data_IF_776407178928
#
_entry.id   IF_776407178928
#
_cell.length_a   1.000
_cell.length_b   1.000
_cell.length_c   1.000
_cell.angle_alpha   90.00
_cell.angle_beta   90.00
_cell.angle_gamma   90.00
#
_symmetry.space_group_name_H-M   'P 1'
#
loop_
_entity.id
_entity.type
_entity.pdbx_description
1 polymer ?
#
# COMPACT_ATOMS: atom_id res chain seq x y z
N UNK A 1 23.92 9.39 14.02
CA UNK A 1 22.49 9.37 13.38
C UNK A 1 21.58 8.95 15.01
N UNK A 2 20.98 10.04 15.30
CA UNK A 2 20.40 9.76 16.88
C UNK A 2 19.39 8.82 16.45
N UNK A 3 19.00 7.83 17.23
CA UNK A 3 18.13 7.13 17.27
C UNK A 3 16.40 8.09 17.92
N UNK A 4 15.80 8.78 17.49
CA UNK A 4 14.90 9.07 18.28
C UNK A 4 14.02 8.07 19.57
N UNK A 5 14.24 8.83 20.39
CA UNK A 5 13.92 8.23 21.82
C UNK A 5 12.18 8.38 21.92
N UNK A 6 11.74 7.41 21.27
CA UNK A 6 10.27 7.33 21.20
C UNK A 6 9.57 6.47 22.27
N UNK A 7 10.10 5.89 23.65
CA UNK A 7 9.70 5.15 24.23
C UNK A 7 9.30 5.99 25.59
N UNK A 8 7.91 5.93 25.28
CA UNK A 8 6.82 6.57 26.61
C UNK A 8 7.36 6.00 28.35
N UNK A 9 7.75 7.01 29.19
CA UNK A 9 7.96 6.48 30.28
C UNK A 9 7.21 5.04 30.63
N UNK A 10 8.11 4.29 31.10
CA UNK A 10 7.77 3.08 31.56
C UNK A 10 6.49 3.42 32.86
N UNK A 11 5.47 3.08 32.79
CA UNK A 11 4.10 3.24 33.82
C UNK A 11 2.89 4.49 33.62
N UNK A 12 3.16 4.79 32.02
CA UNK A 12 2.02 5.67 31.53
C UNK A 12 0.88 5.01 31.40
N UNK A 13 -0.20 5.27 31.85
CA UNK A 13 -1.28 4.36 32.62
C UNK A 13 -2.16 4.11 30.57
N UNK A 14 -2.46 3.06 30.19
CA UNK A 14 -2.78 2.59 29.10
C UNK A 14 -4.20 3.27 28.91
N UNK A 15 -4.99 3.60 27.62
CA UNK A 15 -6.41 4.37 27.51
C UNK A 15 -7.09 3.09 27.55
N UNK A 16 -8.00 3.60 28.75
CA UNK A 16 -9.21 2.58 28.71
C UNK A 16 -9.61 1.83 27.57
N UNK A 17 -10.13 1.01 27.61
CA UNK A 17 -11.03 0.21 26.41
C UNK A 17 -12.06 1.05 25.56
N UNK A 18 -12.28 1.86 26.27
CA UNK A 18 -13.04 2.97 25.29
C UNK A 18 -12.72 4.23 24.79
N UNK A 19 -11.65 4.49 25.62
CA UNK A 19 -10.47 5.80 25.05
C UNK A 19 -9.60 4.90 24.00
N UNK A 20 -9.30 3.72 23.79
CA UNK A 20 -8.85 2.97 23.03
C UNK A 20 -9.84 3.10 21.50
N UNK A 21 -10.83 2.55 21.97
CA UNK A 21 -11.59 2.77 20.63
C UNK A 21 -12.45 4.26 19.81
N UNK A 22 -12.27 5.12 20.89
CA UNK A 22 -12.09 6.83 19.59
C UNK A 22 -10.66 7.08 19.91
N UNK A 23 -9.43 6.97 20.21
CA UNK A 23 -8.41 6.64 19.58
C UNK A 23 -8.05 5.92 18.64
N UNK A 24 -8.48 4.53 17.97
CA UNK A 24 -8.16 4.03 16.49
C UNK A 24 -9.56 4.55 16.04
N UNK A 25 -10.97 5.09 16.72
CA UNK A 25 -11.68 5.78 15.43
C UNK A 25 -11.24 6.98 14.65
N UNK A 26 -10.67 7.93 15.67
CA UNK A 26 -9.86 9.16 15.21
C UNK A 26 -8.63 8.70 14.17
N UNK A 27 -7.93 7.72 14.35
CA UNK A 27 -6.69 6.84 13.01
C UNK A 27 -6.93 6.43 12.47
N UNK A 28 -8.29 6.14 12.27
CA UNK A 28 -9.12 5.35 11.04
C UNK A 28 -9.64 7.10 10.01
N UNK A 29 -10.29 7.97 10.47
CA UNK A 29 -10.14 9.42 10.12
C UNK A 29 -8.74 9.66 9.44
N UNK A 30 -9.01 10.27 8.36
CA UNK A 30 -7.68 10.98 7.45
C UNK A 30 -7.65 12.61 8.22
N UNK A 31 -8.39 12.99 8.77
CA UNK A 31 -8.22 14.11 9.54
C UNK A 31 -7.76 13.64 10.87
N UNK A 32 -7.29 12.02 11.28
CA UNK A 32 -7.08 12.36 12.97
C UNK A 32 -8.16 12.94 13.33
N UNK A 33 -9.30 12.84 13.60
CA UNK A 33 -10.16 13.52 14.24
C UNK A 33 -10.81 12.14 14.64
N UNK A 34 -11.21 12.85 16.49
CA UNK A 34 -11.90 11.97 17.70
C UNK A 34 -13.56 12.29 17.01
N UNK A 35 -14.22 10.91 16.90
CA UNK A 35 -16.18 11.40 16.71
C UNK A 35 -16.19 12.08 18.08
N UNK A 36 -17.56 12.93 17.42
CA UNK A 36 -18.47 13.65 18.44
C UNK A 36 -18.95 12.51 19.89
N UNK A 37 -19.72 13.73 20.51
CA UNK A 37 -20.42 12.86 22.00
C UNK A 37 -19.31 12.47 22.87
N UNK A 38 -18.09 12.97 22.91
CA UNK A 38 -17.27 12.23 23.96
C UNK A 38 -17.15 12.90 24.87
N UNK A 39 -17.49 12.05 26.25
CA UNK A 39 -17.89 12.92 27.40
C UNK A 39 -16.33 13.83 27.77
N UNK A 40 -16.65 14.96 28.40
CA UNK A 40 -15.23 16.11 28.80
C UNK A 40 -14.28 15.51 29.68
N UNK A 41 -15.06 14.56 30.52
CA UNK A 41 -14.06 13.98 31.82
C UNK A 41 -12.72 13.09 31.03
N UNK A 42 -13.61 12.44 29.76
CA UNK A 42 -12.63 11.96 28.57
C UNK A 42 -11.85 12.75 28.34
N UNK A 43 -12.18 13.94 27.74
CA UNK A 43 -11.07 14.45 27.11
C UNK A 43 -10.16 15.12 27.27
N UNK A 44 -10.52 15.65 28.58
CA UNK A 44 -9.59 15.99 29.68
C UNK A 44 -8.47 15.25 30.31
N UNK A 45 -8.94 14.18 30.09
CA UNK A 45 -7.43 12.76 30.85
C UNK A 45 -6.60 12.48 29.58
N UNK A 46 -7.56 12.91 28.32
CA UNK A 46 -6.55 12.40 27.31
C UNK A 46 -5.91 14.07 26.73
N UNK A 47 -6.17 15.09 27.11
CA UNK A 47 -5.61 16.31 26.83
C UNK A 47 -4.24 16.53 27.76
N UNK A 48 -4.71 16.28 28.97
CA UNK A 48 -3.45 16.30 30.44
C UNK A 48 -2.52 14.82 29.85
N UNK A 49 -2.67 13.90 28.72
CA UNK A 49 -1.84 12.97 28.58
C UNK A 49 -0.97 12.92 27.17
N UNK A 50 -1.47 14.28 26.63
CA UNK A 50 -1.42 14.63 25.16
C UNK A 50 -1.73 13.42 24.65
N UNK A 51 -2.57 12.68 24.40
CA UNK A 51 -3.04 11.87 23.55
C UNK A 51 -4.06 12.51 22.36
N UNK A 52 -4.80 13.49 22.64
CA UNK A 52 -5.30 14.88 21.55
C UNK A 52 -4.95 15.87 21.86
N UNK A 53 -5.10 16.69 21.09
CA UNK A 53 -5.09 18.12 20.94
C UNK A 53 -6.28 18.58 20.59
N UNK A 54 -6.80 19.68 20.69
CA UNK A 54 -7.70 20.65 20.02
C UNK A 54 -7.22 20.89 18.84
N UNK A 55 -8.61 20.92 17.58
CA UNK A 55 -8.04 21.00 16.28
C UNK A 55 -8.67 22.06 15.66
N UNK A 56 -8.14 22.62 15.34
CA UNK A 56 -8.37 24.30 14.36
C UNK A 56 -9.79 24.46 13.78
N UNK A 57 -10.51 25.20 14.32
CA UNK A 57 -12.00 25.20 13.36
C UNK A 57 -11.99 24.98 12.32
N UNK A 58 -13.35 24.33 11.59
CA UNK A 58 -13.24 24.19 10.45
C UNK A 58 -13.38 25.44 9.62
N UNK A 59 -13.60 25.22 8.27
CA UNK A 59 -13.71 26.57 7.64
C UNK A 59 -15.36 27.10 7.80
N UNK A 60 -16.31 26.17 7.73
CA UNK A 60 -17.68 26.40 8.31
C UNK A 60 -18.29 26.49 9.40
N UNK A 61 -17.42 27.20 10.18
CA UNK A 61 -17.69 27.74 11.36
C UNK A 61 -18.67 26.86 12.62
N UNK A 62 -17.93 25.94 12.49
CA UNK A 62 -18.68 24.82 13.47
C UNK A 62 -18.08 25.43 15.13
N UNK A 63 -19.03 25.44 15.56
CA UNK A 63 -18.91 26.00 17.34
C UNK A 63 -18.63 24.89 17.87
N UNK A 64 -18.31 23.68 17.78
CA UNK A 64 -18.21 22.48 18.37
C UNK A 64 -16.39 22.38 18.63
N UNK A 65 -16.31 22.60 19.57
CA UNK A 65 -14.92 21.91 19.55
C UNK A 65 -14.30 20.47 19.07
N UNK A 66 -13.46 20.85 18.25
CA UNK A 66 -12.92 19.37 17.54
C UNK A 66 -11.56 18.50 17.89
N UNK A 67 -11.22 17.57 17.86
CA UNK A 67 -10.01 17.26 18.80
C UNK A 67 -9.39 16.47 18.19
N UNK A 68 -7.97 16.12 17.44
CA UNK A 68 -7.06 15.31 16.64
C UNK A 68 -6.37 14.79 17.67
N UNK A 69 -6.17 13.44 17.46
CA UNK A 69 -4.92 12.66 18.13
C UNK A 69 -3.64 13.00 18.03
N UNK A 70 -3.02 12.98 18.55
CA UNK A 70 -1.38 13.32 18.75
C UNK A 70 -0.32 12.29 18.33
N UNK A 71 0.66 12.17 18.47
CA UNK A 71 1.78 11.17 18.12
C UNK A 71 1.85 10.65 19.59
N UNK A 72 1.80 11.32 20.60
CA UNK A 72 1.44 10.37 22.13
C UNK A 72 0.35 10.06 21.86
N UNK A 73 -0.62 10.38 21.85
CA UNK A 73 -2.28 9.21 21.46
C UNK A 73 -2.11 7.77 20.43
N UNK A 74 -1.06 8.07 19.13
CA UNK A 74 -0.94 6.87 18.78
C UNK A 74 0.12 5.81 18.99
N UNK A 75 1.19 6.45 19.82
CA UNK A 75 2.02 5.64 21.04
C UNK A 75 0.57 5.20 22.04
N UNK A 76 0.50 5.64 22.60
CA UNK A 76 -0.55 4.76 23.75
C UNK A 76 -1.69 3.64 22.99
N UNK A 77 -1.63 3.55 21.72
CA UNK A 77 -2.32 2.54 21.39
C UNK A 77 -1.41 1.49 20.89
N UNK A 78 -0.20 1.61 21.20
CA UNK A 78 1.13 0.47 21.04
C UNK A 78 1.25 0.14 22.53
N UNK A 79 1.24 -1.26 21.92
CA UNK A 79 2.11 -2.18 23.55
C UNK A 79 3.68 -2.14 22.82
N UNK A 80 4.47 -2.62 23.63
CA UNK A 80 6.35 -2.32 23.51
C UNK A 80 6.13 -3.85 22.54
N UNK A 81 5.30 -4.88 22.37
CA UNK A 81 5.34 -6.06 21.56
C UNK A 81 4.91 -5.48 20.34
N UNK A 82 4.04 -4.68 19.93
CA UNK A 82 3.10 -4.37 18.89
C UNK A 82 4.15 -3.41 17.91
N UNK A 83 5.25 -2.36 19.19
CA UNK A 83 5.82 -1.03 18.39
C UNK A 83 6.87 -2.16 17.89
N UNK A 84 7.75 -3.05 18.35
CA UNK A 84 8.54 -3.79 18.04
C UNK A 84 8.54 -4.39 16.37
N UNK A 85 7.46 -5.03 16.46
CA UNK A 85 6.71 -5.48 14.98
C UNK A 85 6.79 -4.05 14.05
N UNK A 86 5.92 -3.29 14.59
CA UNK A 86 5.23 -2.46 13.51
C UNK A 86 6.62 -1.49 13.26
N UNK A 87 7.56 -1.48 13.99
CA UNK A 87 8.77 -0.42 13.56
C UNK A 87 10.12 -1.64 12.89
N UNK A 88 9.71 -2.54 13.12
CA UNK A 88 11.24 -3.58 12.07
C UNK A 88 10.71 -3.55 10.37
N UNK A 89 9.68 -2.59 10.27
CA UNK A 89 9.44 -2.20 8.60
C UNK A 89 10.81 -0.96 7.88
N UNK A 90 11.05 -0.19 9.37
CA UNK A 90 12.49 0.52 9.09
C UNK A 90 13.55 0.17 9.00
N UNK A 91 13.91 -1.38 8.82
CA UNK A 91 15.04 -2.24 8.47
C UNK A 91 15.14 -2.94 7.95
N UNK A 92 13.87 -3.49 7.04
CA UNK A 92 13.28 -4.11 6.04
C UNK A 92 14.35 -3.78 4.66
N UNK A 93 15.19 -4.71 4.02
CA UNK A 93 15.42 -4.73 2.33
C UNK A 93 14.09 -4.19 1.78
N UNK A 94 13.18 -5.27 1.91
CA UNK A 94 11.60 -4.60 1.22
C UNK A 94 10.83 -3.67 1.59
N UNK A 95 10.42 -2.59 1.16
CA UNK A 95 9.56 -1.43 1.39
C UNK A 95 8.50 -1.85 1.92
N UNK A 96 8.18 -1.36 3.72
CA UNK A 96 6.95 -1.88 4.38
C UNK A 96 6.44 -3.64 5.08
N UNK A 97 7.88 -4.26 4.90
CA UNK A 97 7.67 -5.05 5.18
C UNK A 97 8.01 -5.61 6.36
N UNK A 98 7.52 -6.68 7.21
CA UNK A 98 7.76 -6.68 8.53
C UNK A 98 8.54 -7.87 8.62
N UNK A 99 9.89 -8.11 9.15
CA UNK A 99 10.72 -8.93 9.33
C UNK A 99 10.72 -9.68 10.79
N UNK A 100 10.92 -8.51 11.85
CA UNK A 100 10.32 -9.33 12.88
C UNK A 100 9.49 -10.50 13.43
N UNK A 101 9.87 -11.41 13.93
CA UNK A 101 9.14 -12.61 14.50
C UNK A 101 8.56 -11.95 15.37
N UNK A 102 6.98 -12.49 15.45
CA UNK A 102 6.40 -12.08 15.94
C UNK A 102 5.21 -13.21 16.87
N UNK A 103 4.70 -13.20 18.46
CA UNK A 103 4.20 -14.09 18.74
C UNK A 103 3.08 -13.94 18.19
N UNK A 104 2.34 -14.60 18.35
CA UNK A 104 1.06 -15.73 17.29
C UNK A 104 -0.03 -14.57 17.91
N UNK A 105 -0.04 -14.25 19.41
CA UNK A 105 -1.20 -13.55 20.17
C UNK A 105 -1.07 -11.93 19.47
N UNK A 106 0.08 -11.36 19.41
CA UNK A 106 0.85 -10.08 18.82
C UNK A 106 0.30 -9.97 17.39
N UNK A 107 0.30 -10.84 16.61
CA UNK A 107 0.35 -10.58 15.37
C UNK A 107 -1.25 -10.89 14.90
N UNK A 108 -1.69 -11.53 15.25
CA UNK A 108 -2.97 -11.85 15.46
C UNK A 108 -4.03 -10.73 15.70
N UNK A 109 -3.78 -10.21 16.74
CA UNK A 109 -3.80 -8.91 17.20
C UNK A 109 -3.91 -7.38 15.58
N UNK A 110 -2.45 -7.55 15.48
CA UNK A 110 -2.15 -6.83 14.58
C UNK A 110 -2.98 -6.79 12.85
N UNK A 111 -3.19 -7.87 12.86
CA UNK A 111 -4.01 -8.22 11.48
C UNK A 111 -6.01 -8.09 11.71
N UNK A 112 -6.14 -8.17 12.91
CA UNK A 112 -7.77 -7.94 13.16
C UNK A 112 -7.66 -6.70 13.69
N UNK A 113 -6.82 -5.79 13.97
CA UNK A 113 -7.05 -4.37 14.13
C UNK A 113 -6.88 -3.05 12.99
N UNK A 114 -6.36 -4.50 12.15
CA UNK A 114 -6.29 -4.09 10.19
C UNK A 114 -4.87 -3.17 10.40
N UNK A 115 -4.25 -3.25 11.00
CA UNK A 115 -2.63 -2.65 11.19
C UNK A 115 -1.51 -3.53 10.61
N UNK A 116 -1.82 -4.64 10.05
CA UNK A 116 -1.03 -5.29 8.95
C UNK A 116 -1.91 -6.19 8.22
N UNK A 117 -0.85 -6.32 6.89
CA UNK A 117 -1.80 -7.15 6.22
C UNK A 117 -1.04 -8.53 5.95
N UNK A 118 -1.43 -9.77 5.10
CA UNK A 118 -0.95 -10.98 4.60
C UNK A 118 -0.70 -10.43 2.90
N UNK A 119 0.35 -10.42 2.40
CA UNK A 119 0.34 -10.70 1.17
C UNK A 119 1.06 -11.97 1.07
N UNK A 120 0.84 -12.76 -0.88
CA UNK A 120 1.68 -13.89 -0.98
C UNK A 120 2.75 -13.40 -1.51
N UNK A 121 3.49 -13.69 -2.28
CA UNK A 121 4.43 -13.10 -2.96
C UNK A 121 4.27 -12.66 -4.73
N UNK A 122 2.83 -12.89 -4.78
CA UNK A 122 2.25 -12.91 -5.57
C UNK A 122 1.16 -11.22 -5.85
N UNK A 123 1.12 -10.68 -4.35
CA UNK A 123 0.47 -9.65 -4.25
C UNK A 123 -1.12 -9.87 -3.57
N UNK A 124 -1.41 -11.05 -4.08
CA UNK A 124 -2.73 -11.38 -3.05
C UNK A 124 -2.59 -11.76 -2.11
N UNK A 125 -4.13 -12.22 -1.37
CA UNK A 125 -4.01 -13.50 -0.40
C UNK A 125 -4.84 -14.64 -1.60
N UNK A 126 -3.59 -15.75 -1.68
CA UNK A 126 -3.96 -17.14 -2.21
C UNK A 126 -3.83 -18.13 -1.02
N UNK A 127 -4.84 -19.26 -1.61
CA UNK A 127 -5.08 -20.27 -0.28
C UNK A 127 -3.53 -20.99 -0.75
N UNK A 128 -3.15 -21.19 0.20
CA UNK A 128 -1.81 -23.03 0.32
C UNK A 128 -0.56 -21.93 -0.52
N UNK A 129 -0.78 -20.47 -0.60
CA UNK A 129 0.87 -19.99 -0.94
C UNK A 129 1.72 -19.53 0.42
N UNK A 130 2.94 -19.11 0.30
CA UNK A 130 3.73 -18.47 1.30
C UNK A 130 3.51 -17.15 1.46
N UNK A 131 3.32 -16.81 2.77
CA UNK A 131 2.38 -14.98 3.33
C UNK A 131 3.53 -14.33 3.93
N UNK A 132 3.87 -13.05 3.52
CA UNK A 132 4.48 -12.07 3.76
C UNK A 132 3.73 -11.07 4.25
N UNK A 133 4.61 -10.38 5.55
CA UNK A 133 3.47 -9.48 6.53
C UNK A 133 4.03 -8.19 5.65
N UNK A 134 2.97 -6.96 5.39
CA UNK A 134 3.03 -5.88 5.27
C UNK A 134 2.28 -4.91 6.38
N UNK A 135 2.62 -3.65 6.46
CA UNK A 135 2.56 -2.76 6.99
C UNK A 135 1.34 -2.05 6.42
N UNK A 136 -0.28 -2.01 6.67
CA UNK A 136 -1.01 -1.06 5.87
C UNK A 136 -0.46 0.44 6.24
N UNK A 137 -1.54 1.44 5.34
CA UNK A 137 -1.61 2.49 5.86
C UNK A 137 -2.31 3.13 6.91
N UNK A 138 -2.86 2.31 7.43
CA UNK A 138 -3.23 2.65 9.27
C UNK A 138 -2.63 2.13 9.88
N UNK A 139 -1.04 0.94 9.60
CA UNK A 139 -0.27 0.85 10.68
C UNK A 139 0.93 1.90 10.35
N UNK A 140 1.08 2.21 8.85
CA UNK A 140 2.08 3.37 8.74
C UNK A 140 1.56 4.66 9.44
N UNK A 141 -0.01 5.69 9.64
CA UNK A 141 0.04 6.48 10.27
C UNK A 141 0.30 6.17 11.38
N UNK A 142 0.27 5.14 12.37
CA UNK A 142 0.31 4.51 13.75
C UNK A 142 1.78 4.84 14.11
N UNK A 143 2.65 4.23 13.24
CA UNK A 143 3.59 4.59 13.75
C UNK A 143 4.63 5.77 13.34
N UNK A 144 3.60 6.98 12.44
CA UNK A 144 4.30 7.99 11.73
C UNK A 144 4.70 7.70 10.54
N UNK A 145 4.74 7.18 9.43
CA UNK A 145 4.99 6.57 8.46
C UNK A 145 4.43 7.65 7.23
N UNK A 146 4.60 7.75 6.78
CA UNK A 146 3.85 8.37 5.20
C UNK A 146 3.14 7.13 4.70
N UNK A 147 1.93 7.30 4.43
CA UNK A 147 1.02 6.56 3.47
C UNK A 147 1.20 6.42 2.30
N UNK A 148 0.96 5.19 1.78
CA UNK A 148 1.62 5.15 0.46
C UNK A 148 -0.07 4.73 -0.40
N UNK A 149 0.22 4.32 -1.93
CA UNK A 149 -0.50 4.12 -2.84
C UNK A 149 -0.59 2.79 -2.60
N UNK A 150 -2.10 1.84 -1.72
CA UNK A 150 -2.47 0.84 -1.48
C UNK A 150 -3.21 0.21 -2.85
N UNK A 151 -3.19 1.03 -3.99
CA UNK A 151 -4.15 0.41 -5.30
C UNK A 151 -2.99 -0.49 -6.22
N UNK A 152 -3.52 -1.51 -6.38
CA UNK A 152 -3.20 -2.66 -7.48
C UNK A 152 -2.46 -1.55 -8.44
N UNK A 153 -1.34 -1.87 -8.83
CA UNK A 153 -0.52 -1.81 -9.93
C UNK A 153 -1.75 -1.92 -11.52
N UNK A 154 -2.21 -3.30 -11.57
CA UNK A 154 -3.38 -3.44 -12.55
C UNK A 154 -4.07 -2.34 -12.82
N UNK A 155 -4.47 -1.83 -11.85
CA UNK A 155 -5.47 -1.27 -11.74
C UNK A 155 -5.65 0.06 -12.08
N UNK A 156 -4.16 0.94 -12.67
CA UNK A 156 -4.01 2.21 -13.12
C UNK A 156 -3.77 1.76 -14.77
N UNK A 157 -3.43 0.49 -15.17
CA UNK A 157 -3.33 0.28 -16.12
C UNK A 157 -3.93 -0.57 -17.09
N UNK A 158 -5.15 -1.29 -16.15
CA UNK A 158 -6.50 -1.47 -17.23
C UNK A 158 -7.17 -0.43 -17.43
N UNK A 159 -7.22 0.89 -16.46
CA UNK A 159 -8.18 1.88 -16.75
C UNK A 159 -7.36 2.77 -17.68
N UNK A 160 -6.14 2.45 -17.53
CA UNK A 160 -5.59 3.65 -19.20
C UNK A 160 -5.97 2.81 -20.22
N UNK A 161 -5.85 1.54 -20.29
CA UNK A 161 -5.83 0.80 -21.56
C UNK A 161 -8.06 1.08 -21.82
N UNK A 162 -8.52 0.94 -21.20
CA UNK A 162 -9.86 1.51 -21.58
C UNK A 162 -10.07 2.74 -21.83
N UNK A 163 -9.43 3.36 -21.71
CA UNK A 163 -9.11 5.38 -21.50
C UNK A 163 -9.20 5.08 -23.73
N UNK A 164 -8.46 4.79 -23.87
CA UNK A 164 -7.77 4.60 -25.03
C UNK A 164 -8.77 3.32 -26.24
N UNK A 165 -9.94 2.98 -25.36
CA UNK A 165 -10.59 1.89 -25.95
C UNK A 165 -10.02 0.47 -26.04
N UNK A 166 -9.23 0.19 -26.02
CA UNK A 166 -8.39 -1.22 -25.37
C UNK A 166 -8.98 -2.16 -24.01
N UNK A 167 -9.82 -3.74 -24.83
CA UNK A 167 -10.35 -4.46 -23.65
C UNK A 167 -8.85 -4.83 -23.20
N UNK A 168 -8.39 -5.59 -21.78
CA UNK A 168 -7.47 -6.11 -21.43
C UNK A 168 -7.93 -7.01 -20.12
N UNK A 169 -7.56 -7.82 -19.75
CA UNK A 169 -7.72 -8.94 -18.51
C UNK A 169 -6.55 -8.99 -17.27
N UNK A 170 -6.31 -9.23 -16.13
CA UNK A 170 -5.68 -9.36 -15.80
C UNK A 170 -5.46 -10.86 -15.48
N UNK A 171 -4.26 -11.88 -15.64
CA UNK A 171 -4.15 -12.98 -15.61
C UNK A 171 -2.99 -13.68 -15.40
N UNK A 172 -3.19 -14.61 -15.10
CA UNK A 172 -2.27 -15.75 -13.62
C UNK A 172 -1.82 -16.31 -14.31
N UNK A 173 0.01 -16.94 -14.43
CA UNK A 173 0.28 -17.85 -14.94
C UNK A 173 0.91 -18.69 -14.13
N UNK A 174 1.48 -20.17 -14.39
CA UNK A 174 1.21 -21.47 -13.69
C UNK A 174 2.37 -21.02 -12.12
N UNK A 175 3.26 -20.03 -12.38
CA UNK A 175 4.02 -19.86 -11.64
C UNK A 175 3.27 -18.82 -10.21
N UNK A 176 1.93 -18.53 -10.99
CA UNK A 176 1.18 -17.65 -9.91
C UNK A 176 1.70 -16.33 -10.23
N UNK A 177 2.51 -15.96 -11.15
CA UNK A 177 2.58 -14.13 -11.39
C UNK A 177 1.49 -13.77 -12.02
N UNK A 178 1.65 -12.34 -12.05
CA UNK A 178 0.57 -12.12 -12.59
C UNK A 178 0.67 -10.73 -14.28
N UNK A 179 -0.05 -10.52 -14.83
CA UNK A 179 -0.08 -9.67 -16.04
C UNK A 179 -0.89 -8.81 -16.23
N UNK A 180 -1.31 -8.03 -16.93
CA UNK A 180 -2.11 -7.39 -17.93
C UNK A 180 -2.32 -8.23 -19.11
N UNK A 181 -3.28 -8.31 -19.76
CA UNK A 181 -3.36 -8.79 -20.95
C UNK A 181 -4.21 -8.55 -22.27
N UNK A 182 -3.29 -8.09 -23.34
CA UNK A 182 -4.36 -7.92 -24.31
C UNK A 182 -4.71 -9.08 -25.53
N UNK A 183 -5.32 -9.46 -25.99
CA UNK A 183 -5.39 -10.71 -26.80
C UNK A 183 -6.71 -10.13 -27.47
N UNK A 184 -6.15 -9.93 -28.95
CA UNK A 184 -7.44 -9.56 -30.16
C UNK A 184 -6.35 -10.03 -31.64
N UNK A 185 -7.06 -10.71 -32.51
CA UNK A 185 -6.99 -11.13 -33.39
C UNK A 185 -5.66 -11.53 -33.39
N UNK A 186 -4.88 -11.19 -34.34
CA UNK A 186 -3.44 -11.83 -34.19
C UNK A 186 -1.99 -11.40 -33.78
N UNK A 187 -2.65 -10.46 -32.05
CA UNK A 187 -1.77 -9.91 -31.45
C UNK A 187 -2.24 -10.16 -30.08
N UNK A 188 -1.13 -10.83 -29.29
CA UNK A 188 -0.76 -11.04 -28.06
C UNK A 188 -0.12 -9.77 -27.62
N UNK A 189 -0.22 -9.74 -26.15
CA UNK A 189 0.21 -8.61 -25.54
C UNK A 189 0.44 -9.21 -24.13
N UNK A 190 1.29 -9.04 -23.07
CA UNK A 190 1.24 -9.24 -21.84
C UNK A 190 2.40 -8.08 -21.28
N UNK A 191 1.56 -7.73 -20.39
CA UNK A 191 1.98 -6.18 -19.25
C UNK A 191 2.39 -6.64 -18.21
N UNK A 192 3.29 -6.26 -17.98
CA UNK A 192 4.01 -6.97 -15.89
C UNK A 192 5.05 -6.07 -15.75
N UNK A 193 5.32 -5.75 -14.25
CA UNK A 193 5.91 -4.87 -13.78
C UNK A 193 6.95 -5.88 -12.91
N UNK A 194 8.43 -6.20 -12.63
CA UNK A 194 8.94 -6.53 -11.67
C UNK A 194 9.43 -6.37 -10.21
N UNK A 195 9.39 -7.29 -9.52
CA UNK A 195 9.33 -7.36 -8.18
C UNK A 195 10.38 -7.40 -7.48
N UNK A 196 10.95 -6.48 -7.02
CA UNK A 196 12.73 -6.89 -6.34
C UNK A 196 12.10 -7.79 -4.81
N UNK A 197 12.16 -8.99 -5.29
CA UNK A 197 12.30 -9.97 -3.83
C UNK A 197 13.71 -10.44 -3.54
N UNK A 198 14.01 -10.44 -2.25
CA UNK A 198 15.65 -10.53 -2.12
C UNK A 198 15.64 -12.17 -2.08
N UNK A 199 16.73 -12.46 -2.97
CA UNK A 199 16.90 -14.05 -2.59
C UNK A 199 16.24 -15.11 -3.58
N UNK A 200 15.23 -14.64 -4.09
CA UNK A 200 14.74 -14.72 -5.30
C UNK A 200 14.73 -14.32 -6.84
N UNK A 201 14.85 -15.28 -7.87
CA UNK A 201 14.66 -15.13 -9.39
C UNK A 201 13.78 -13.70 -9.83
N UNK A 202 13.96 -13.41 -10.95
CA UNK A 202 12.79 -12.80 -11.79
C UNK A 202 11.44 -13.21 -11.26
N UNK A 203 11.16 -12.51 -10.43
CA UNK A 203 9.29 -11.99 -10.73
C UNK A 203 8.30 -11.20 -10.79
N UNK A 204 7.20 -11.41 -11.52
CA UNK A 204 6.52 -9.94 -11.49
C UNK A 204 4.91 -9.82 -10.92
N UNK A 205 4.47 -9.13 -11.09
CA UNK A 205 3.47 -8.87 -10.62
C UNK A 205 2.32 -7.90 -11.12
N UNK A 206 1.60 -7.81 -11.57
CA UNK A 206 0.39 -6.61 -11.65
C UNK A 206 -0.37 -6.46 -10.53
N UNK A 207 -0.77 -7.37 -9.64
CA UNK A 207 -1.78 -7.20 -8.47
C UNK A 207 -1.17 -6.36 -7.39
N UNK A 208 0.17 -6.40 -7.34
CA UNK A 208 1.35 -6.35 -5.68
C UNK A 208 0.36 -4.42 -5.88
N UNK A 209 0.07 -3.43 -4.72
CA UNK A 209 0.10 -2.08 -4.20
C UNK A 209 1.26 -1.69 -5.61
N UNK A 210 1.07 -0.35 -6.06
CA UNK A 210 1.95 0.86 -6.30
C UNK A 210 2.81 0.90 -5.86
N UNK A 211 3.08 0.99 -4.85
CA UNK A 211 4.46 1.15 -3.95
C UNK A 211 5.45 0.33 -3.83
N UNK A 212 4.50 -1.07 -4.41
CA UNK A 212 6.20 -1.94 -4.08
C UNK A 212 6.70 -2.19 -5.52
N UNK A 213 6.32 -1.54 -6.44
CA UNK A 213 7.23 -1.72 -7.52
C UNK A 213 7.91 -0.42 -7.80
N UNK A 214 9.03 -0.70 -7.96
CA UNK A 214 10.28 -0.13 -8.25
C UNK A 214 10.85 0.21 -10.03
N UNK A 215 10.15 -0.80 -10.73
CA UNK A 215 10.70 -0.87 -12.02
C UNK A 215 9.17 -0.52 -12.85
N UNK A 216 9.76 0.15 -14.30
CA UNK A 216 8.83 0.77 -14.77
C UNK A 216 7.61 -0.82 -15.28
N UNK A 217 6.67 -0.38 -15.84
CA UNK A 217 5.60 -0.86 -17.06
C UNK A 217 6.86 -1.91 -18.34
N UNK A 218 6.59 -2.91 -18.27
CA UNK A 218 7.31 -4.41 -19.59
C UNK A 218 6.23 -4.56 -20.05
N UNK A 219 6.44 -4.88 -21.40
CA UNK A 219 5.49 -4.73 -22.47
C UNK A 219 6.20 -6.06 -23.25
N UNK A 220 5.59 -7.51 -22.96
CA UNK A 220 5.78 -8.75 -24.29
C UNK A 220 5.19 -8.53 -24.99
N UNK A 221 5.43 -8.46 -26.51
CA UNK A 221 4.06 -8.25 -27.71
C UNK A 221 4.35 -9.06 -28.70
N UNK A 222 3.88 -10.19 -29.09
CA UNK A 222 3.49 -11.49 -29.81
C UNK A 222 2.81 -10.83 -31.09
N UNK A 223 3.55 -11.12 -32.03
CA UNK A 223 2.61 -10.80 -33.23
C UNK A 223 3.14 -11.81 -34.79
N UNK A 224 2.38 -12.53 -35.10
CA UNK A 224 2.85 -13.43 -36.50
C UNK A 224 4.08 -13.57 -36.13
N UNK A 225 4.27 -15.31 -34.87
CA UNK A 225 5.39 -15.65 -34.73
C UNK A 225 6.44 -14.67 -34.16
N UNK A 226 6.46 -13.67 -34.18
CA UNK A 226 7.43 -12.83 -33.71
C UNK A 226 7.35 -12.26 -32.47
N UNK A 227 8.18 -11.98 -31.38
CA UNK A 227 8.11 -11.67 -30.06
C UNK A 227 9.07 -10.51 -29.87
N UNK A 228 8.32 -9.21 -29.50
CA UNK A 228 8.91 -7.84 -28.83
C UNK A 228 8.70 -7.65 -28.26
N UNK A 229 9.90 -7.20 -26.92
CA UNK A 229 9.88 -7.09 -25.35
C UNK A 229 10.31 -5.17 -25.64
N UNK A 230 9.31 -4.49 -24.58
CA UNK A 230 9.61 -3.01 -24.71
C UNK A 230 9.19 -2.65 -23.36
N UNK A 231 10.05 -1.80 -22.43
CA UNK A 231 10.43 -1.16 -21.07
C UNK A 231 10.18 0.59 -21.35
N UNK A 232 9.05 0.87 -20.43
CA UNK A 232 9.35 2.11 -20.15
C UNK A 232 10.40 2.98 -19.44
N UNK A 233 10.87 4.08 -19.97
CA UNK A 233 11.69 5.04 -19.10
C UNK A 233 11.17 4.86 -17.66
N UNK A 234 11.80 5.04 -16.63
CA UNK A 234 11.85 4.56 -15.00
C UNK A 234 11.21 6.37 -14.50
N UNK A 235 10.77 6.14 -13.69
CA UNK A 235 11.25 7.18 -12.55
C UNK A 235 9.75 8.71 -12.33
N UNK A 236 8.63 8.05 -12.91
CA UNK A 236 7.45 9.54 -13.39
C UNK A 236 6.27 8.93 -12.25
N UNK A 237 6.27 8.00 -12.07
CA UNK A 237 5.43 7.30 -10.94
C UNK A 237 3.97 6.27 -12.01
N UNK A 238 3.34 5.33 -11.08
CA UNK A 238 2.66 4.56 -11.78
C UNK A 238 1.62 4.73 -12.63
N UNK A 239 1.07 5.57 -12.04
CA UNK A 239 -0.20 6.31 -13.05
C UNK A 239 -0.05 7.01 -14.52
N UNK A 240 1.20 7.84 -14.34
CA UNK A 240 2.14 8.46 -15.62
C UNK A 240 2.36 7.61 -16.31
N UNK A 241 3.60 6.52 -15.56
CA UNK A 241 3.53 5.21 -16.48
C UNK A 241 2.76 4.26 -17.33
N UNK A 242 1.32 3.97 -16.36
CA UNK A 242 0.32 3.61 -17.09
C UNK A 242 -0.34 3.70 -17.55
N UNK A 243 -0.80 5.53 -17.72
CA UNK A 243 -1.32 6.31 -18.77
C UNK A 243 -0.37 6.14 -20.76
N UNK A 244 1.07 6.16 -20.15
CA UNK A 244 1.98 6.05 -21.19
C UNK A 244 1.89 5.01 -21.89
N UNK A 245 1.81 3.68 -21.26
CA UNK A 245 2.32 2.33 -21.77
C UNK A 245 0.98 2.19 -22.13
N UNK A 246 -0.54 2.49 -21.65
CA UNK A 246 -1.57 2.66 -23.00
C UNK A 246 -1.70 3.47 -23.99
N UNK A 247 -1.04 4.93 -23.88
CA UNK A 247 -0.95 4.88 -25.43
C UNK A 247 0.36 4.73 -26.13
N UNK A 248 0.98 4.34 -25.50
CA UNK A 248 2.46 3.73 -26.69
C UNK A 248 2.03 2.57 -27.11
N UNK A 249 0.98 1.69 -26.63
CA UNK A 249 0.38 0.89 -27.12
C UNK A 249 -0.70 0.96 -28.03
N UNK A 250 -1.63 1.82 -27.70
CA UNK A 250 -2.98 2.07 -28.87
C UNK A 250 -2.37 2.75 -30.20
N UNK A 251 -0.81 3.53 -30.15
CA UNK A 251 -0.34 4.10 -31.30
C UNK A 251 -0.19 3.36 -31.90
N UNK A 252 0.89 2.35 -31.35
CA UNK A 252 1.10 1.20 -31.95
C UNK A 252 0.15 0.23 -32.92
N UNK A 253 -0.88 -0.04 -32.08
CA UNK A 253 -1.96 -0.95 -32.94
C UNK A 253 -2.36 -0.11 -33.97
N UNK A 254 -2.52 1.49 -33.95
CA UNK A 254 -3.18 2.28 -34.96
C UNK A 254 -2.63 2.45 -36.03
N UNK A 255 -1.05 2.71 -35.63
CA UNK A 255 0.23 3.24 -37.08
C UNK A 255 1.30 2.15 -37.09
N UNK A 256 0.60 0.14 -37.28
CA UNK A 256 1.08 -0.71 -37.05
C UNK A 256 2.19 -0.90 -38.20
N UNK A 257 3.65 -0.61 -38.11
CA UNK A 257 4.61 -0.77 -38.89
C UNK A 257 4.92 -2.76 -38.32
N UNK A 258 4.37 -3.41 -39.35
CA UNK A 258 4.89 -4.96 -38.72
C UNK A 258 6.69 -5.65 -38.92
N UNK A 259 7.36 -4.24 -40.04
CA UNK A 259 8.77 -4.81 -39.72
C UNK A 259 9.17 -5.20 -38.94
N UNK A 260 9.18 -4.24 -37.67
CA UNK A 260 9.71 -4.82 -35.93
C UNK A 260 9.67 -6.37 -35.89
N UNK A 261 8.88 -7.05 -36.52
CA UNK A 261 8.43 -8.64 -35.70
C UNK A 261 8.60 -9.73 -36.91
N UNK A 262 9.51 -8.63 -37.98
CA UNK A 262 9.98 -9.87 -39.17
C UNK A 262 11.65 -10.00 -39.49
N UNK A 263 12.47 -8.95 -38.27
CA UNK A 263 13.90 -9.32 -38.64
C UNK A 263 13.97 -10.85 -37.72
#
# INVERSE_FOLDING_TARGET
MTVPTFLAPAGAPAPTRLQRAWLLAALRDQGGLLPPGIRTRSLNVMLDRDWIKIAPAGVDGATDVRYKITPGGRFALLSAAKAGVLLSVLVSSEPGRIEAAAQEKTLGSLIRDGLVTRLARHGEHAEGQEQHLYITNLGRRLVGLPEVDETPASDYLVAAFAANGLDVSVETDSDGDTCVVYQQGDVEAAFFREIQTPGFGWNYSARHPAWMHTKPWAALVSHTGGVLEKRLPSGIGIKEESARMAASFAAWLTDRDDSAFTA
#
